data_IF_298558744950
#
_entry.id   IF_298558744950
#
_cell.length_a   1.000
_cell.length_b   1.000
_cell.length_c   1.000
_cell.angle_alpha   90.00
_cell.angle_beta   90.00
_cell.angle_gamma   90.00
#
_symmetry.space_group_name_H-M   'P 1'
#
loop_
_entity.id
_entity.type
_entity.pdbx_description
1 polymer ?
#
# COMPACT_ATOMS: atom_id res chain seq x y z
N UNK A 1 10.97 -17.22 -19.84
CA UNK A 1 11.73 -16.86 -18.31
C UNK A 1 12.21 -18.22 -17.92
N UNK A 2 13.93 -18.03 -17.81
CA UNK A 2 14.64 -19.13 -16.99
C UNK A 2 13.80 -19.30 -16.41
N UNK A 3 13.74 -20.83 -15.93
CA UNK A 3 13.08 -21.34 -14.85
C UNK A 3 13.58 -21.08 -13.22
N UNK A 4 15.25 -21.12 -13.38
CA UNK A 4 15.82 -20.35 -11.93
C UNK A 4 15.84 -18.83 -12.09
N UNK A 5 15.20 -18.08 -12.82
CA UNK A 5 14.41 -16.99 -12.85
C UNK A 5 13.29 -17.20 -12.53
N UNK A 6 12.81 -17.76 -12.85
CA UNK A 6 11.16 -17.89 -12.44
C UNK A 6 11.00 -18.26 -10.85
N UNK A 7 11.68 -19.14 -10.38
CA UNK A 7 11.70 -19.47 -8.95
C UNK A 7 12.23 -18.38 -8.14
N UNK A 8 13.41 -17.51 -8.41
CA UNK A 8 14.06 -16.00 -7.51
C UNK A 8 12.46 -15.24 -7.49
N UNK A 9 12.19 -14.64 -8.24
CA UNK A 9 11.03 -14.29 -8.28
C UNK A 9 9.62 -14.27 -7.51
N UNK A 10 9.37 -15.79 -7.86
CA UNK A 10 8.34 -16.15 -6.65
C UNK A 10 8.67 -16.32 -5.28
N UNK A 11 9.98 -16.39 -4.23
CA UNK A 11 10.96 -16.44 -3.86
C UNK A 11 10.17 -15.31 -3.01
N UNK A 12 10.65 -14.13 -3.68
CA UNK A 12 10.34 -12.56 -3.69
C UNK A 12 9.34 -12.07 -3.51
N UNK A 13 8.11 -12.37 -3.99
CA UNK A 13 7.05 -12.04 -3.62
C UNK A 13 6.22 -13.08 -2.75
N UNK A 14 6.62 -14.58 -2.42
CA UNK A 14 6.53 -14.67 -0.63
C UNK A 14 7.15 -14.17 0.09
N UNK A 15 8.09 -13.39 0.51
CA UNK A 15 8.68 -12.52 1.49
C UNK A 15 8.00 -11.32 1.42
N UNK A 16 7.84 -10.72 0.60
CA UNK A 16 6.62 -9.76 0.15
C UNK A 16 5.48 -9.51 0.93
N UNK A 17 4.61 -10.76 1.03
CA UNK A 17 3.87 -11.32 1.75
C UNK A 17 3.07 -11.43 2.87
N UNK A 18 4.48 -11.12 3.81
CA UNK A 18 4.48 -11.31 5.21
C UNK A 18 4.26 -9.88 5.45
N UNK A 19 3.67 -9.38 5.47
CA UNK A 19 3.16 -8.17 6.06
C UNK A 19 3.04 -8.00 7.18
N UNK A 20 4.21 -8.20 8.19
CA UNK A 20 3.75 -7.91 9.61
C UNK A 20 5.09 -7.06 10.13
N UNK A 21 4.70 -5.44 10.19
CA UNK A 21 5.46 -4.26 10.45
C UNK A 21 6.84 -4.66 9.80
N UNK A 22 7.07 -4.32 8.57
CA UNK A 22 8.77 -3.91 8.67
C UNK A 22 9.35 -2.57 8.92
N UNK A 23 8.65 -1.99 9.70
CA UNK A 23 9.49 -0.28 10.24
C UNK A 23 9.88 -0.73 11.61
N UNK A 24 11.07 -0.66 11.70
CA UNK A 24 11.33 -0.63 13.51
C UNK A 24 10.73 0.14 14.85
N UNK A 25 10.00 1.25 13.96
CA UNK A 25 9.15 2.14 14.37
C UNK A 25 7.86 1.93 15.02
N UNK A 26 7.34 1.07 14.23
CA UNK A 26 6.23 0.66 14.53
C UNK A 26 5.78 -0.51 15.74
N UNK A 27 6.90 -1.81 15.45
CA UNK A 27 7.30 -2.49 16.35
C UNK A 27 7.58 -2.32 17.86
N UNK A 28 8.29 -1.29 17.67
CA UNK A 28 8.78 -1.09 19.38
C UNK A 28 7.64 0.07 19.93
N UNK A 29 6.43 0.57 19.07
CA UNK A 29 5.29 1.15 19.58
C UNK A 29 4.33 0.16 19.97
N UNK A 30 4.22 -0.79 19.36
CA UNK A 30 3.10 -2.16 19.29
C UNK A 30 3.54 -3.04 20.31
N UNK A 31 4.87 -3.28 20.51
CA UNK A 31 5.58 -3.76 22.28
C UNK A 31 5.21 -2.79 23.18
N UNK A 32 5.29 -2.15 23.43
CA UNK A 32 4.82 -0.79 24.36
C UNK A 32 3.77 -0.75 25.10
N UNK A 33 2.66 -1.13 23.81
CA UNK A 33 1.58 -0.78 23.50
C UNK A 33 0.78 -1.90 24.57
N UNK A 34 1.06 -3.15 23.76
CA UNK A 34 0.50 -4.68 24.28
C UNK A 34 1.03 -5.12 25.81
N UNK A 35 2.32 -4.85 26.07
CA UNK A 35 2.48 -4.79 27.50
C UNK A 35 1.90 -4.05 28.89
N UNK A 36 1.74 -2.72 27.86
CA UNK A 36 0.82 -1.84 29.10
C UNK A 36 -0.94 -1.92 28.70
N UNK A 37 -1.25 -3.20 28.30
CA UNK A 37 -2.83 -3.21 28.11
C UNK A 37 -3.25 -2.59 27.31
N UNK A 38 -2.29 -1.92 26.08
CA UNK A 38 -3.37 -0.77 25.82
C UNK A 38 -3.86 -1.82 23.82
N UNK A 39 -5.05 -1.33 23.86
CA UNK A 39 -5.34 -2.15 22.78
C UNK A 39 -4.83 -1.36 20.78
N UNK A 40 -4.44 0.04 21.21
CA UNK A 40 -3.97 0.35 20.32
C UNK A 40 -2.54 -0.18 19.65
N UNK A 41 -2.31 -1.07 20.43
CA UNK A 41 -1.13 -1.93 19.44
C UNK A 41 -1.73 -2.98 17.97
N UNK A 42 -2.98 -3.37 18.30
CA UNK A 42 -3.49 -4.95 17.95
C UNK A 42 -4.78 -3.62 16.59
N UNK A 43 -4.50 -2.42 16.35
CA UNK A 43 -5.25 -1.57 14.94
C UNK A 43 -4.29 -1.09 14.82
N UNK A 44 -2.59 -0.89 14.93
CA UNK A 44 -1.83 0.28 13.97
C UNK A 44 -1.42 -0.29 13.06
N UNK A 45 -1.82 -1.53 12.43
CA UNK A 45 -1.85 -1.51 11.01
C UNK A 45 -2.92 -0.94 10.03
N UNK A 46 -4.00 -1.05 10.84
CA UNK A 46 -5.34 -0.19 9.94
C UNK A 46 -5.06 1.52 10.31
N UNK A 47 -4.10 1.94 11.31
CA UNK A 47 -3.95 3.32 11.69
C UNK A 47 -2.70 3.42 10.47
N UNK A 48 -1.73 2.56 9.75
CA UNK A 48 -0.97 2.79 8.74
C UNK A 48 -2.11 3.11 7.60
N UNK A 49 -2.96 1.84 7.15
CA UNK A 49 -3.28 1.67 5.91
C UNK A 49 -3.81 3.44 6.17
N UNK A 50 -4.94 3.66 6.88
CA UNK A 50 -5.82 5.41 7.18
C UNK A 50 -4.89 6.50 6.50
N UNK A 51 -3.73 6.66 7.30
CA UNK A 51 -2.65 7.62 6.58
C UNK A 51 -2.08 7.33 5.47
N UNK A 52 -1.74 6.40 5.27
CA UNK A 52 -1.64 6.48 3.89
C UNK A 52 -2.29 6.15 2.59
N UNK A 53 -3.81 5.99 3.07
CA UNK A 53 -4.87 6.54 1.97
C UNK A 53 -5.23 8.37 1.83
N UNK A 54 -4.84 8.74 3.03
CA UNK A 54 -5.03 10.34 2.86
C UNK A 54 -4.05 10.97 1.09
N UNK A 55 -2.83 10.37 1.44
CA UNK A 55 -2.06 11.28 0.02
C UNK A 55 -2.66 10.74 -1.41
N UNK A 56 -3.10 9.57 -1.15
CA UNK A 56 -3.83 9.20 -2.52
C UNK A 56 -4.52 9.91 -3.41
N UNK A 57 -5.65 9.69 -2.27
CA UNK A 57 -6.87 10.70 -2.04
C UNK A 57 -7.12 12.02 -2.59
N UNK A 58 -5.73 13.16 -1.67
CA UNK A 58 -5.59 14.12 -2.20
C UNK A 58 -4.88 14.23 -3.85
N UNK A 59 -4.27 13.28 -3.95
CA UNK A 59 -3.42 13.54 -5.48
C UNK A 59 -4.79 13.10 -6.34
N UNK A 60 -5.89 12.27 -6.32
CA UNK A 60 -6.89 11.93 -7.27
C UNK A 60 -7.66 13.52 -7.12
N UNK A 61 -7.59 13.98 -6.21
CA UNK A 61 -8.58 15.59 -5.97
C UNK A 61 -7.70 16.27 -6.82
N UNK A 62 -6.83 16.48 -6.57
CA UNK A 62 -6.11 17.64 -7.17
C UNK A 62 -5.91 17.66 -8.85
N UNK A 63 -5.28 16.03 -9.13
CA UNK A 63 -5.33 16.04 -10.47
C UNK A 63 -6.41 15.92 -11.38
N UNK A 64 -7.61 15.58 -10.73
CA UNK A 64 -8.96 15.23 -10.53
C UNK A 64 -9.36 15.28 -12.50
N UNK A 65 -8.91 16.96 -12.65
CA UNK A 65 -9.67 17.27 -14.31
C UNK A 65 -8.37 16.66 -14.99
N UNK A 66 -7.41 16.60 -14.54
CA UNK A 66 -6.43 16.01 -15.74
C UNK A 66 -6.80 14.75 -16.09
N UNK A 67 -6.76 13.74 -14.84
CA UNK A 67 -7.62 12.35 -15.15
C UNK A 67 -8.62 12.09 -15.54
N UNK A 68 -9.96 12.90 -15.81
CA UNK A 68 -10.81 13.40 -16.66
C UNK A 68 -10.47 13.38 -17.96
N UNK A 69 -10.00 14.16 -18.43
CA UNK A 69 -9.35 14.40 -19.68
C UNK A 69 -8.37 13.28 -20.16
N UNK A 70 -7.89 12.93 -19.77
CA UNK A 70 -7.08 11.63 -20.14
C UNK A 70 -7.87 10.84 -20.49
N UNK A 71 -8.99 10.58 -19.68
CA UNK A 71 -10.10 9.21 -19.95
C UNK A 71 -10.66 9.65 -20.90
N UNK A 72 -11.09 10.50 -21.38
CA UNK A 72 -12.13 11.24 -22.54
C UNK A 72 -11.25 10.87 -23.67
N UNK A 73 -9.72 11.33 -23.60
CA UNK A 73 -9.38 11.06 -24.86
C UNK A 73 -9.01 9.31 -25.22
N UNK A 74 -8.64 9.11 -24.14
CA UNK A 74 -8.44 7.31 -24.34
C UNK A 74 -9.95 6.55 -25.14
N UNK A 75 -11.21 6.87 -24.20
CA UNK A 75 -12.20 6.66 -24.46
C UNK A 75 -12.70 6.83 -26.29
N UNK A 76 -12.33 8.38 -26.56
CA UNK A 76 -12.60 8.69 -28.00
C UNK A 76 -11.51 8.19 -28.80
N UNK A 77 -10.10 7.40 -28.81
CA UNK A 77 -9.38 6.95 -29.35
C UNK A 77 -9.93 5.25 -29.87
N UNK A 78 -10.69 5.16 -28.71
CA UNK A 78 -11.07 3.47 -28.76
C UNK A 78 -12.34 3.48 -29.73
N UNK A 79 -12.98 4.14 -30.28
CA UNK A 79 -14.32 4.51 -31.19
C UNK A 79 -14.32 4.26 -32.63
N UNK A 80 -13.33 5.00 -33.03
CA UNK A 80 -12.58 5.12 -34.39
C UNK A 80 -11.99 3.97 -34.73
#
# INVERSE_FOLDING_TARGET
MNTRRGLLIIMLLLVLCNVSAQCAMCRSVAESGTKNGQTVAAGLNYGILYLMVIPYLLLLFFFRKKIWSLLKEIRSNKVE
#
